data_IF_988113748601
#
_entry.id   IF_988113748601
#
_cell.length_a   1.000
_cell.length_b   1.000
_cell.length_c   1.000
_cell.angle_alpha   90.00
_cell.angle_beta   90.00
_cell.angle_gamma   90.00
#
_symmetry.space_group_name_H-M   'P 1'
#
loop_
_entity.id
_entity.type
_entity.pdbx_description
1 polymer ?
#
# COMPACT_ATOMS: atom_id res chain seq x y z
N UNK A 1 -28.58 23.69 30.58
CA UNK A 1 -27.36 23.23 30.37
C UNK A 1 -26.89 22.23 29.25
N UNK A 2 -25.91 22.05 28.82
CA UNK A 2 -26.30 20.84 27.89
C UNK A 2 -25.19 19.83 28.13
N UNK A 3 -25.61 18.41 27.83
CA UNK A 3 -24.82 17.28 28.50
C UNK A 3 -23.30 17.23 28.73
N UNK A 4 -22.21 17.52 27.49
CA UNK A 4 -21.30 18.02 27.50
C UNK A 4 -20.85 19.35 28.18
N UNK A 5 -21.39 19.32 28.68
CA UNK A 5 -21.03 20.60 29.85
C UNK A 5 -20.97 20.33 31.60
N UNK A 6 -21.37 18.85 31.63
CA UNK A 6 -21.25 18.16 33.14
C UNK A 6 -19.98 17.41 33.57
N UNK A 7 -20.05 17.70 34.77
CA UNK A 7 -18.72 17.44 34.91
C UNK A 7 -18.50 15.78 35.19
N UNK A 8 -16.93 14.77 34.97
CA UNK A 8 -17.57 13.37 35.11
C UNK A 8 -17.09 13.35 36.84
N UNK A 9 -16.52 14.89 37.43
CA UNK A 9 -16.55 14.42 39.07
C UNK A 9 -17.73 15.00 39.45
N UNK A 10 -18.13 14.48 40.97
CA UNK A 10 -18.91 15.47 41.23
C UNK A 10 -18.58 16.25 42.58
N UNK A 11 -18.62 17.36 42.59
CA UNK A 11 -18.07 18.48 43.32
C UNK A 11 -18.28 17.77 44.95
N UNK A 12 -17.08 18.34 45.31
CA UNK A 12 -16.23 18.09 46.36
C UNK A 12 -16.87 17.79 47.61
N UNK A 13 -17.99 18.55 47.57
CA UNK A 13 -18.90 18.95 48.95
C UNK A 13 -19.71 17.86 49.09
N UNK A 14 -20.27 16.94 48.42
CA UNK A 14 -21.32 15.83 48.48
C UNK A 14 -21.04 14.70 47.38
N UNK A 15 -20.39 13.18 48.06
CA UNK A 15 -20.63 12.17 46.84
C UNK A 15 -21.96 11.93 47.47
N UNK A 16 -22.46 11.45 46.48
CA UNK A 16 -23.86 10.72 47.03
C UNK A 16 -23.18 9.14 46.85
N UNK A 17 -22.75 8.36 47.54
CA UNK A 17 -21.90 7.10 47.44
C UNK A 17 -23.19 6.39 46.73
N UNK A 18 -24.63 6.52 46.18
CA UNK A 18 -25.30 5.63 45.52
C UNK A 18 -26.48 6.72 45.24
N UNK A 19 -27.20 6.76 43.49
CA UNK A 19 -28.31 7.79 44.03
C UNK A 19 -29.22 7.49 44.46
N UNK A 20 -29.99 7.81 45.06
CA UNK A 20 -31.25 7.67 45.82
C UNK A 20 -32.55 8.75 45.30
N UNK A 21 -33.82 8.61 45.50
CA UNK A 21 -34.84 9.40 44.48
C UNK A 21 -36.44 9.17 45.69
N UNK A 22 -35.28 8.33 47.10
CA UNK A 22 -36.77 7.96 47.58
C UNK A 22 -37.39 9.15 47.70
N UNK A 23 -38.97 8.89 48.07
CA UNK A 23 -39.70 9.65 48.25
C UNK A 23 -39.42 10.44 50.04
N UNK A 24 -40.18 11.55 50.15
CA UNK A 24 -39.97 12.30 51.70
C UNK A 24 -37.91 12.66 51.90
N UNK A 25 -37.24 12.10 51.13
CA UNK A 25 -35.99 12.73 51.38
C UNK A 25 -35.95 14.28 51.61
N UNK A 26 -34.26 14.48 52.16
CA UNK A 26 -34.66 16.17 52.40
C UNK A 26 -33.82 16.46 50.97
N UNK A 27 -34.19 17.87 50.92
CA UNK A 27 -33.74 18.50 49.53
C UNK A 27 -32.16 18.76 49.33
N UNK A 28 -31.02 17.93 50.00
CA UNK A 28 -29.77 17.61 49.99
C UNK A 28 -29.55 17.04 49.10
N UNK A 29 -30.29 15.68 49.74
CA UNK A 29 -29.85 14.23 49.08
C UNK A 29 -30.10 14.07 47.59
N UNK A 30 -31.82 14.85 47.38
CA UNK A 30 -32.15 14.83 45.95
C UNK A 30 -31.22 15.47 44.65
N UNK A 31 -30.44 16.68 45.75
CA UNK A 31 -29.15 17.44 44.72
C UNK A 31 -28.41 16.87 44.74
N UNK A 32 -27.50 15.62 45.89
CA UNK A 32 -26.75 15.24 45.87
C UNK A 32 -26.47 13.77 44.72
N UNK A 33 -27.77 13.25 44.65
CA UNK A 33 -28.33 12.42 43.56
C UNK A 33 -28.49 12.79 42.35
N UNK A 34 -28.92 13.81 41.92
CA UNK A 34 -28.66 14.32 40.83
C UNK A 34 -27.48 14.71 39.98
N UNK A 35 -26.57 15.29 41.10
CA UNK A 35 -24.91 15.56 40.49
C UNK A 35 -24.27 14.15 40.67
N UNK A 36 -25.00 13.18 41.53
CA UNK A 36 -24.14 12.05 40.96
C UNK A 36 -24.43 11.44 39.87
N UNK A 37 -26.26 11.23 39.29
CA UNK A 37 -26.69 11.12 37.95
C UNK A 37 -26.01 11.55 36.77
N UNK A 38 -25.78 12.99 37.14
CA UNK A 38 -25.60 13.97 36.16
C UNK A 38 -23.67 13.64 36.02
N UNK A 39 -22.97 13.03 36.97
CA UNK A 39 -21.58 12.72 36.54
C UNK A 39 -21.70 11.46 36.10
N UNK A 40 -22.49 10.48 36.28
CA UNK A 40 -22.44 9.27 36.11
C UNK A 40 -22.27 9.26 34.51
N UNK A 41 -23.89 9.41 33.86
CA UNK A 41 -24.07 9.82 32.75
C UNK A 41 -23.02 10.72 31.96
N UNK A 42 -22.29 12.11 32.26
CA UNK A 42 -20.96 12.27 31.86
C UNK A 42 -19.80 11.18 31.50
N UNK A 43 -19.48 10.83 32.81
CA UNK A 43 -18.45 9.73 32.57
C UNK A 43 -18.74 8.73 31.50
N UNK A 44 -20.10 7.88 31.59
CA UNK A 44 -20.12 7.25 30.66
C UNK A 44 -19.76 7.45 29.51
N UNK A 45 -20.56 8.59 28.91
CA UNK A 45 -20.83 9.30 27.92
C UNK A 45 -19.04 9.75 26.94
N UNK A 46 -17.93 9.85 28.08
CA UNK A 46 -16.61 10.26 27.60
C UNK A 46 -16.07 9.12 27.20
N UNK A 47 -16.60 7.93 27.05
CA UNK A 47 -15.25 6.53 26.99
C UNK A 47 -15.76 5.60 26.70
N UNK A 48 -17.12 5.54 26.29
CA UNK A 48 -17.61 3.59 25.55
C UNK A 48 -16.85 3.35 24.32
N UNK A 49 -15.92 2.55 24.44
CA UNK A 49 -15.48 1.38 23.17
C UNK A 49 -16.51 0.90 22.86
N UNK A 50 -17.25 0.37 24.14
CA UNK A 50 -18.02 -1.26 24.34
C UNK A 50 -19.55 -0.36 24.50
N UNK A 51 -20.94 -0.57 23.99
CA UNK A 51 -21.63 -0.44 24.78
C UNK A 51 -22.70 -1.50 25.11
N UNK A 52 -23.01 -1.43 26.11
CA UNK A 52 -24.24 -2.39 26.93
C UNK A 52 -25.43 -2.23 27.03
N UNK A 53 -26.34 -2.76 26.30
CA UNK A 53 -28.05 -2.26 26.44
C UNK A 53 -28.69 -3.01 27.47
N UNK A 54 -28.08 -3.71 28.55
CA UNK A 54 -28.98 -4.23 29.81
C UNK A 54 -30.00 -5.27 28.70
N UNK A 55 -29.44 -5.93 27.80
CA UNK A 55 -30.02 -7.09 27.44
C UNK A 55 -29.66 -8.40 28.22
N UNK A 56 -30.58 -9.32 28.18
CA UNK A 56 -29.64 -10.51 28.85
C UNK A 56 -29.84 -11.37 27.70
N UNK A 57 -28.62 -12.10 27.28
CA UNK A 57 -28.32 -12.66 26.53
C UNK A 57 -28.68 -14.46 26.92
N UNK A 58 -29.09 -15.49 26.23
CA UNK A 58 -29.85 -16.64 26.45
C UNK A 58 -28.61 -17.42 25.76
N UNK A 59 -27.66 -18.10 26.38
CA UNK A 59 -26.95 -19.29 25.25
C UNK A 59 -27.92 -19.90 24.58
N UNK A 60 -26.98 -20.38 23.18
CA UNK A 60 -27.91 -20.68 22.36
C UNK A 60 -26.51 -22.08 21.77
N UNK A 61 -25.54 -21.53 21.71
CA UNK A 61 -24.22 -22.45 21.44
C UNK A 61 -23.09 -21.47 21.77
N UNK A 62 -21.38 -22.12 21.00
CA UNK A 62 -20.49 -21.59 21.04
C UNK A 62 -20.41 -20.00 20.15
N UNK A 63 -21.12 -20.03 19.26
CA UNK A 63 -21.18 -19.18 18.31
C UNK A 63 -22.38 -17.86 18.09
N UNK A 64 -23.37 -18.87 19.26
CA UNK A 64 -24.90 -18.70 19.41
C UNK A 64 -25.80 -17.83 20.73
N UNK A 65 -26.36 -16.75 20.66
CA UNK A 65 -27.26 -16.31 21.47
C UNK A 65 -28.78 -15.78 20.88
N UNK A 66 -28.93 -15.80 21.90
CA UNK A 66 -30.53 -15.02 21.61
C UNK A 66 -30.89 -13.95 22.75
N UNK A 67 -31.87 -13.08 22.15
CA UNK A 67 -32.33 -12.17 22.60
C UNK A 67 -33.54 -11.82 22.70
N UNK A 68 -34.14 -11.08 24.38
CA UNK A 68 -35.79 -10.87 23.68
C UNK A 68 -36.38 -9.87 22.77
N UNK A 69 -37.19 -9.93 21.97
CA UNK A 69 -37.42 -9.37 20.85
C UNK A 69 -36.96 -9.16 19.52
N UNK A 70 -37.10 -8.08 18.94
CA UNK A 70 -36.77 -7.68 17.61
C UNK A 70 -35.23 -6.69 17.82
N UNK A 71 -34.09 -6.94 18.07
CA UNK A 71 -32.75 -6.59 18.03
C UNK A 71 -31.99 -6.35 17.13
N UNK A 72 -32.60 -6.75 15.99
CA UNK A 72 -31.52 -6.86 14.39
C UNK A 72 -31.01 -5.84 14.34
N UNK A 73 -31.51 -4.79 14.40
CA UNK A 73 -31.30 -3.49 14.49
C UNK A 73 -29.88 -3.01 14.98
N UNK A 74 -29.64 -3.45 16.32
CA UNK A 74 -28.55 -3.58 17.70
C UNK A 74 -27.44 -4.53 16.96
N UNK A 75 -28.14 -5.50 16.78
CA UNK A 75 -26.91 -6.40 16.13
C UNK A 75 -26.70 -6.65 14.83
N UNK A 76 -26.11 -5.83 14.38
CA UNK A 76 -26.10 -5.64 12.96
C UNK A 76 -24.60 -6.45 12.31
N UNK A 77 -25.01 -7.14 11.28
CA UNK A 77 -24.03 -7.82 10.80
C UNK A 77 -22.65 -7.13 10.23
N UNK A 78 -21.49 -7.78 10.61
CA UNK A 78 -20.48 -7.08 10.79
C UNK A 78 -20.06 -6.18 11.98
N UNK A 79 -20.82 -6.29 12.82
CA UNK A 79 -20.26 -5.28 14.45
C UNK A 79 -19.80 -5.82 15.29
N UNK A 80 -18.80 -5.19 15.78
CA UNK A 80 -18.12 -5.87 16.78
C UNK A 80 -18.49 -6.10 17.80
N UNK A 81 -18.30 -6.91 18.64
CA UNK A 81 -19.46 -7.46 19.92
C UNK A 81 -18.23 -7.70 20.89
N UNK A 82 -18.10 -8.03 22.18
CA UNK A 82 -17.57 -8.33 23.12
C UNK A 82 -19.04 -9.20 24.06
N UNK A 83 -18.25 -10.19 24.57
CA UNK A 83 -19.07 -11.05 25.98
C UNK A 83 -18.41 -10.90 26.97
N UNK A 84 -18.95 -11.32 28.00
CA UNK A 84 -18.44 -11.92 29.13
C UNK A 84 -19.01 -13.34 29.49
N UNK A 85 -18.51 -14.11 29.82
CA UNK A 85 -18.79 -15.63 29.99
C UNK A 85 -17.90 -16.34 31.37
N UNK A 86 -18.54 -17.69 31.52
CA UNK A 86 -17.53 -17.79 32.60
C UNK A 86 -16.38 -18.19 32.25
N UNK A 87 -16.18 -18.54 31.26
CA UNK A 87 -14.47 -19.34 30.39
C UNK A 87 -13.74 -17.30 30.11
N UNK A 88 -14.88 -16.10 30.13
CA UNK A 88 -13.52 -14.91 29.78
C UNK A 88 -14.93 -13.92 28.81
N UNK A 89 -13.57 -13.25 28.51
CA UNK A 89 -14.47 -12.00 27.42
C UNK A 89 -13.83 -12.59 25.85
N UNK A 90 -14.71 -12.48 25.46
CA UNK A 90 -14.95 -12.82 23.98
C UNK A 90 -15.36 -11.86 23.27
N UNK A 91 -14.28 -11.22 22.20
CA UNK A 91 -14.30 -10.80 21.03
C UNK A 91 -14.97 -11.21 19.91
N UNK A 92 -16.21 -10.35 18.77
CA UNK A 92 -15.90 -10.92 17.65
C UNK A 92 -16.52 -10.12 16.70
N UNK A 93 -17.06 -10.38 15.39
CA UNK A 93 -18.29 -10.14 14.54
C UNK A 93 -18.94 -10.50 14.19
N UNK A 94 -20.34 -10.02 14.19
CA UNK A 94 -21.53 -10.57 14.34
C UNK A 94 -21.67 -10.77 12.47
N UNK A 95 -22.11 -12.06 12.70
CA UNK A 95 -22.37 -12.72 11.09
C UNK A 95 -23.59 -13.16 10.64
N UNK A 96 -24.49 -12.87 11.28
CA UNK A 96 -26.25 -13.26 11.40
C UNK A 96 -26.71 -12.91 12.57
N UNK A 97 -27.87 -12.11 11.92
CA UNK A 97 -28.64 -11.53 13.71
C UNK A 97 -29.84 -11.97 12.11
N UNK A 98 -31.01 -12.52 12.94
CA UNK A 98 -32.39 -12.88 12.42
C UNK A 98 -33.27 -12.86 13.57
N UNK A 99 -34.30 -12.59 13.37
CA UNK A 99 -35.83 -12.85 14.12
C UNK A 99 -37.04 -13.38 14.32
N UNK A 100 -37.01 -14.20 15.28
CA UNK A 100 -38.53 -14.92 14.96
C UNK A 100 -39.58 -14.53 16.09
N UNK A 101 -39.50 -15.39 17.22
CA UNK A 101 -39.80 -15.12 18.49
C UNK A 101 -38.74 -13.82 18.95
N UNK A 102 -37.44 -14.47 19.23
CA UNK A 102 -36.60 -13.90 19.77
C UNK A 102 -35.30 -13.47 18.61
N UNK A 103 -34.38 -12.33 18.81
CA UNK A 103 -33.22 -12.55 17.78
C UNK A 103 -32.19 -13.32 18.16
N UNK A 104 -32.14 -14.21 17.22
CA UNK A 104 -30.65 -15.00 17.67
C UNK A 104 -29.89 -14.58 16.70
N UNK A 105 -28.51 -14.45 17.17
CA UNK A 105 -27.41 -13.27 16.71
C UNK A 105 -26.18 -14.34 16.79
N UNK A 106 -25.80 -14.58 15.87
CA UNK A 106 -24.61 -15.50 15.76
C UNK A 106 -22.95 -14.20 15.17
N UNK A 107 -22.09 -14.82 15.64
CA UNK A 107 -21.07 -14.32 15.85
C UNK A 107 -19.90 -14.90 15.14
N UNK A 108 -19.07 -14.43 14.60
CA UNK A 108 -17.50 -14.77 14.45
C UNK A 108 -16.86 -13.99 15.31
N UNK A 109 -16.13 -14.87 16.93
CA UNK A 109 -15.41 -14.69 17.63
C UNK A 109 -13.98 -14.46 17.20
N UNK A 110 -13.38 -13.35 17.49
CA UNK A 110 -12.07 -12.92 17.48
C UNK A 110 -10.73 -13.93 17.98
N UNK A 111 -10.06 -14.69 17.81
CA UNK A 111 -8.91 -15.33 18.15
C UNK A 111 -10.31 -16.73 18.27
N UNK A 112 -9.57 -17.27 19.53
CA UNK A 112 -9.86 -18.88 19.78
C UNK A 112 -11.49 -19.02 20.34
N UNK A 113 -11.69 -17.25 20.88
CA UNK A 113 -13.15 -17.18 22.04
C UNK A 113 -14.02 -17.93 21.30
N UNK A 114 -15.02 -18.72 22.55
CA UNK A 114 -16.28 -19.32 22.13
C UNK A 114 -17.04 -19.12 23.64
N UNK A 115 -18.44 -18.95 22.94
CA UNK A 115 -19.58 -18.33 24.12
C UNK A 115 -19.62 -20.02 24.79
N UNK A 116 -20.34 -19.89 26.37
CA UNK A 116 -20.47 -20.86 27.03
C UNK A 116 -21.42 -20.70 27.95
N UNK A 117 -22.32 -21.84 28.76
CA UNK A 117 -23.47 -21.63 29.14
C UNK A 117 -23.43 -20.56 30.23
N UNK A 118 -22.38 -20.07 30.41
CA UNK A 118 -21.92 -19.03 31.71
C UNK A 118 -22.26 -17.73 31.03
N UNK A 119 -22.60 -17.34 29.76
CA UNK A 119 -22.52 -16.09 29.17
C UNK A 119 -23.44 -15.01 29.87
N UNK A 120 -23.02 -14.17 30.19
CA UNK A 120 -23.87 -12.84 31.51
C UNK A 120 -24.15 -11.49 30.87
N UNK A 121 -23.33 -11.24 29.71
CA UNK A 121 -23.19 -10.00 29.20
C UNK A 121 -22.87 -9.95 27.58
N UNK A 122 -23.38 -9.44 26.96
CA UNK A 122 -22.70 -9.07 25.14
C UNK A 122 -22.97 -7.33 25.71
N UNK A 123 -22.02 -6.71 24.96
CA UNK A 123 -21.83 -5.17 24.81
C UNK A 123 -21.08 -5.14 23.09
N UNK A 124 -22.16 -4.68 22.28
CA UNK A 124 -21.70 -4.06 20.75
C UNK A 124 -20.59 -3.30 20.73
N UNK A 125 -19.72 -2.93 19.61
CA UNK A 125 -18.79 -1.85 19.97
C UNK A 125 -19.47 -0.84 19.27
N UNK A 126 -19.13 0.51 19.45
CA UNK A 126 -19.82 1.53 19.31
C UNK A 126 -19.98 1.84 17.84
N UNK A 127 -18.95 1.55 17.31
CA UNK A 127 -19.02 1.50 15.59
C UNK A 127 -20.17 0.25 15.37
N UNK A 128 -21.30 0.75 14.58
CA UNK A 128 -22.40 -0.42 13.31
C UNK A 128 -22.17 -0.35 12.16
N UNK A 129 -21.65 -1.16 11.63
CA UNK A 129 -21.45 -1.40 9.96
C UNK A 129 -22.60 -0.73 9.01
N UNK A 130 -23.57 -1.44 9.39
CA UNK A 130 -24.83 -0.62 8.75
C UNK A 130 -25.44 0.61 8.91
N UNK A 131 -24.37 0.92 9.97
CA UNK A 131 -24.00 3.16 9.71
C UNK A 131 -23.11 3.15 10.18
N UNK A 132 -21.77 2.55 9.53
CA UNK A 132 -20.15 2.62 9.44
C UNK A 132 -20.01 4.12 9.76
N UNK A 133 -19.43 4.65 11.30
CA UNK A 133 -18.89 5.65 10.71
C UNK A 133 -17.44 5.46 10.11
N UNK A 134 -16.82 4.19 9.78
CA UNK A 134 -15.23 3.93 9.40
C UNK A 134 -15.66 3.64 8.34
N UNK A 135 -15.25 3.84 7.17
CA UNK A 135 -14.58 3.39 5.91
C UNK A 135 -13.69 2.62 5.85
N UNK A 136 -14.44 0.88 4.84
CA UNK A 136 -13.98 -0.03 4.79
C UNK A 136 -12.74 -0.09 3.66
N UNK A 137 -11.89 -1.17 3.38
CA UNK A 137 -10.44 -1.20 3.06
C UNK A 137 -10.70 -2.40 1.54
N UNK A 138 -11.62 -2.01 0.41
CA UNK A 138 -12.30 -3.09 -0.01
C UNK A 138 -10.99 -2.65 -1.74
N UNK A 139 -9.90 -3.83 -1.56
CA UNK A 139 -8.62 -3.84 -2.67
C UNK A 139 -7.61 -3.68 -1.94
N UNK A 140 -7.13 -1.96 -1.52
CA UNK A 140 -5.65 -1.71 -0.62
C UNK A 140 -6.24 -0.68 0.27
N UNK A 141 -5.49 -0.20 0.72
CA UNK A 141 -5.88 1.35 1.41
C UNK A 141 -5.09 1.51 2.53
N UNK A 142 -3.94 2.69 1.88
CA UNK A 142 -2.89 3.72 2.48
C UNK A 142 -3.12 5.17 1.77
N UNK A 143 -3.53 6.14 2.96
CA UNK A 143 -4.09 7.15 2.58
C UNK A 143 -2.82 8.26 3.38
N UNK A 144 -2.41 8.65 2.57
CA UNK A 144 -1.23 9.94 2.88
C UNK A 144 -1.47 11.72 2.81
N UNK A 145 -1.69 12.35 3.76
CA UNK A 145 -1.77 13.01 3.31
C UNK A 145 -0.56 14.18 3.28
N UNK A 146 -0.79 15.00 2.59
CA UNK A 146 0.92 16.34 1.51
C UNK A 146 1.73 16.19 2.52
N UNK A 147 2.91 16.02 1.77
CA UNK A 147 4.45 16.49 2.56
C UNK A 147 4.45 15.34 3.49
N UNK A 148 3.99 14.84 3.61
CA UNK A 148 4.66 13.44 4.53
C UNK A 148 5.64 12.68 3.94
N UNK A 149 6.92 12.57 4.67
CA UNK A 149 8.13 11.83 3.29
C UNK A 149 8.15 10.16 3.71
N UNK A 150 7.00 10.13 4.04
CA UNK A 150 6.52 8.31 4.71
C UNK A 150 5.16 7.84 4.15
N UNK A 151 4.93 7.62 2.68
CA UNK A 151 3.83 7.54 2.17
C UNK A 151 3.36 5.74 3.18
N UNK A 152 4.23 4.68 3.01
CA UNK A 152 4.50 3.52 3.37
C UNK A 152 5.89 3.28 3.58
N UNK A 153 5.71 3.75 4.66
CA UNK A 153 7.35 3.23 5.53
C UNK A 153 7.30 1.98 5.80
N UNK A 154 7.65 0.91 4.91
CA UNK A 154 8.91 -0.45 4.97
C UNK A 154 10.18 -0.10 5.46
N UNK A 155 10.71 -0.24 6.87
CA UNK A 155 11.82 0.31 7.28
C UNK A 155 12.03 -1.19 7.85
N UNK A 156 13.53 -1.46 7.71
CA UNK A 156 14.22 -2.84 8.25
C UNK A 156 15.84 -2.11 8.76
N UNK A 157 15.64 -1.26 9.80
CA UNK A 157 17.16 -0.59 9.85
C UNK A 157 18.26 -1.31 9.94
N UNK A 158 18.07 -2.23 10.93
CA UNK A 158 19.24 -3.57 11.27
C UNK A 158 18.88 -4.78 10.61
N UNK A 159 18.52 -4.81 9.51
CA UNK A 159 18.13 -5.75 8.54
C UNK A 159 19.72 -5.94 7.79
N UNK A 160 20.07 -7.16 7.54
CA UNK A 160 21.33 -7.41 7.04
C UNK A 160 20.89 -7.36 5.03
N UNK A 161 19.74 -7.63 5.05
CA UNK A 161 18.81 -7.70 4.06
C UNK A 161 18.43 -6.16 3.78
N UNK A 162 18.10 -5.13 4.55
CA UNK A 162 17.56 -4.37 4.06
C UNK A 162 15.94 -4.15 4.26
N UNK A 163 15.31 -3.12 3.39
CA UNK A 163 13.61 -3.02 3.42
C UNK A 163 13.10 -3.47 1.59
N UNK A 164 11.81 -4.20 2.08
CA UNK A 164 11.21 -4.91 0.65
C UNK A 164 10.33 -4.94 0.77
N UNK A 165 9.62 -5.16 -0.33
CA UNK A 165 7.71 -5.92 -0.36
C UNK A 165 8.54 -7.31 -1.24
N UNK A 166 7.65 -7.91 -0.86
CA UNK A 166 7.57 -9.35 -1.65
C UNK A 166 6.73 -9.17 -2.62
N UNK A 167 6.57 -9.77 -3.80
CA UNK A 167 5.59 -9.79 -5.08
C UNK A 167 5.62 -11.17 -5.04
N UNK A 168 4.19 -11.72 -4.75
CA UNK A 168 4.76 -13.46 -5.01
C UNK A 168 3.73 -13.24 -6.19
N UNK A 169 4.63 -14.09 -6.78
CA UNK A 169 3.75 -14.73 -8.69
C UNK A 169 2.90 -15.98 -8.62
N UNK A 170 2.97 -16.53 -9.65
CA UNK A 170 1.97 -17.82 -9.61
C UNK A 170 2.68 -18.75 -10.26
N UNK A 171 4.14 -18.41 -10.56
CA UNK A 171 5.00 -19.77 -11.65
C UNK A 171 5.51 -20.70 -10.69
N UNK A 172 5.47 -21.63 -11.61
CA UNK A 172 6.32 -23.23 -10.76
C UNK A 172 7.55 -22.88 -10.35
N UNK A 173 8.65 -22.41 -11.04
CA UNK A 173 10.09 -21.96 -10.90
C UNK A 173 9.81 -20.45 -10.31
N UNK A 174 10.32 -20.41 -9.38
CA UNK A 174 11.17 -18.76 -8.93
C UNK A 174 10.11 -17.95 -9.71
N UNK A 175 8.80 -17.79 -9.12
CA UNK A 175 7.98 -17.12 -9.72
C UNK A 175 7.62 -15.49 -8.79
N UNK A 176 8.76 -15.59 -7.70
CA UNK A 176 8.33 -14.37 -6.69
C UNK A 176 9.35 -13.07 -7.36
N UNK A 177 9.50 -11.65 -6.62
CA UNK A 177 10.32 -10.83 -6.68
C UNK A 177 9.99 -10.10 -5.45
N UNK A 178 11.12 -9.57 -5.55
CA UNK A 178 11.28 -8.85 -3.82
C UNK A 178 11.71 -7.14 -4.62
N UNK A 179 11.11 -5.72 -4.74
CA UNK A 179 11.14 -4.76 -4.48
C UNK A 179 12.10 -4.56 -3.25
N UNK A 180 13.46 -3.98 -3.23
CA UNK A 180 14.05 -3.46 -2.10
C UNK A 180 14.97 -2.93 -2.32
N UNK A 181 15.62 -2.28 -0.79
CA UNK A 181 16.32 -0.74 -0.77
C UNK A 181 16.83 -1.61 0.30
N UNK A 182 18.24 -1.36 -0.14
CA UNK A 182 19.54 -1.87 0.40
C UNK A 182 21.03 -1.60 0.21
N UNK A 183 21.98 -0.56 1.47
CA UNK A 183 22.91 0.06 0.80
C UNK A 183 22.52 0.84 -0.01
N UNK A 184 21.77 1.84 0.29
CA UNK A 184 21.59 3.16 -0.73
C UNK A 184 21.11 3.19 -2.37
N UNK A 185 20.82 1.67 -2.44
CA UNK A 185 20.10 1.50 -3.73
C UNK A 185 18.98 0.22 -3.76
N UNK A 186 18.12 0.68 -4.69
CA UNK A 186 17.06 0.45 -4.83
C UNK A 186 17.19 -0.51 -6.15
N UNK A 187 16.26 -1.74 -5.87
CA UNK A 187 16.55 -3.30 -6.53
C UNK A 187 14.97 -4.15 -6.86
N UNK A 188 15.34 -4.48 -8.27
CA UNK A 188 14.54 -6.19 -7.59
C UNK A 188 15.87 -7.31 -7.95
N UNK A 189 15.27 -7.95 -6.86
CA UNK A 189 16.10 -9.19 -6.58
C UNK A 189 15.11 -10.17 -7.27
N UNK A 190 16.19 -11.70 -7.68
CA UNK A 190 15.62 -12.91 -7.38
C UNK A 190 14.62 -13.74 -6.37
N UNK A 191 13.84 -14.57 -7.26
CA UNK A 191 13.13 -15.48 -6.28
C UNK A 191 13.37 -16.25 -5.23
N UNK A 192 14.60 -16.34 -5.22
CA UNK A 192 15.39 -16.94 -4.00
C UNK A 192 16.29 -16.00 -2.95
N UNK A 193 15.88 -14.68 -3.45
CA UNK A 193 16.29 -13.32 -2.66
C UNK A 193 18.00 -13.01 -2.28
N UNK A 194 18.55 -14.06 -3.33
CA UNK A 194 20.03 -14.08 -3.24
C UNK A 194 20.54 -13.46 -4.31
N UNK A 195 20.10 -12.90 -5.57
CA UNK A 195 20.64 -11.82 -6.26
C UNK A 195 19.76 -11.06 -6.88
N UNK A 196 20.72 -9.87 -7.18
CA UNK A 196 20.13 -8.64 -7.87
C UNK A 196 19.75 -9.24 -9.43
N UNK A 197 18.72 -8.68 -9.65
CA UNK A 197 18.82 -9.11 -11.31
C UNK A 197 18.66 -7.73 -11.79
N UNK A 198 18.30 -6.53 -11.24
CA UNK A 198 18.64 -5.06 -11.62
C UNK A 198 18.46 -4.12 -10.32
N UNK A 199 19.32 -3.18 -10.60
CA UNK A 199 19.56 -1.80 -9.63
C UNK A 199 19.57 -0.56 -10.03
N UNK A 200 19.24 0.31 -9.47
CA UNK A 200 19.26 2.08 -9.65
C UNK A 200 20.06 2.47 -8.10
N UNK A 201 21.07 3.16 -8.85
CA UNK A 201 21.85 4.27 -7.32
C UNK A 201 20.90 5.64 -7.32
N UNK A 202 21.54 6.22 -6.21
CA UNK A 202 20.74 7.69 -5.63
C UNK A 202 21.55 8.57 -6.96
N UNK A 203 22.32 8.39 -7.81
CA UNK A 203 22.95 8.99 -8.78
C UNK A 203 22.06 9.08 -10.00
N UNK A 204 21.14 7.70 -10.05
CA UNK A 204 20.56 7.06 -11.05
C UNK A 204 20.87 6.29 -12.49
N UNK A 205 22.73 5.61 -11.67
CA UNK A 205 22.94 4.82 -12.62
C UNK A 205 21.89 3.14 -12.34
N UNK A 206 21.83 2.70 -13.76
CA UNK A 206 20.74 1.76 -14.03
C UNK A 206 21.99 0.90 -14.28
N UNK A 207 21.60 -0.48 -13.60
CA UNK A 207 22.61 -1.67 -13.51
C UNK A 207 21.70 -3.03 -14.03
N UNK A 208 21.96 -3.50 -14.89
CA UNK A 208 20.93 -4.75 -15.33
C UNK A 208 22.51 -6.00 -14.99
N UNK A 209 22.05 -7.20 -14.63
CA UNK A 209 22.98 -8.42 -14.19
C UNK A 209 22.74 -9.38 -16.00
N UNK A 210 21.57 -9.13 -16.24
CA UNK A 210 21.34 -10.06 -17.22
C UNK A 210 21.19 -9.05 -18.75
N UNK A 211 20.59 -9.47 -19.71
CA UNK A 211 20.88 -8.96 -20.99
C UNK A 211 19.78 -7.82 -21.00
N UNK A 212 19.76 -6.19 -21.90
CA UNK A 212 18.70 -5.81 -22.32
C UNK A 212 18.43 -6.21 -23.94
N UNK A 213 17.25 -6.56 -23.82
CA UNK A 213 16.78 -6.60 -24.94
C UNK A 213 15.60 -6.22 -25.80
N UNK A 214 15.82 -5.45 -26.96
CA UNK A 214 14.75 -4.90 -27.75
C UNK A 214 14.23 -5.61 -28.56
N UNK A 215 12.78 -5.71 -28.48
CA UNK A 215 12.05 -6.37 -29.60
C UNK A 215 12.15 -5.88 -31.46
N UNK A 216 11.94 -6.74 -32.02
CA UNK A 216 13.08 -5.86 -33.47
C UNK A 216 11.84 -6.92 -34.41
N UNK A 217 10.78 -7.65 -34.35
CA UNK A 217 9.94 -8.28 -35.22
C UNK A 217 9.81 -7.61 -36.50
N UNK A 218 9.97 -8.36 -37.53
CA UNK A 218 9.66 -7.33 -39.07
C UNK A 218 8.23 -7.08 -39.42
N UNK A 219 7.13 -8.35 -38.90
CA UNK A 219 6.07 -8.25 -38.64
C UNK A 219 5.23 -7.10 -38.24
N UNK A 220 5.90 -6.42 -37.42
CA UNK A 220 5.53 -4.95 -36.75
C UNK A 220 6.09 -3.88 -37.72
N UNK A 221 6.86 -3.97 -38.86
CA UNK A 221 7.74 -2.84 -39.43
C UNK A 221 7.18 -2.93 -40.55
N UNK A 222 7.08 -1.67 -41.34
CA UNK A 222 6.37 -1.05 -42.66
C UNK A 222 7.33 -0.02 -42.85
N UNK A 223 7.55 0.02 -44.63
CA UNK A 223 7.92 1.18 -44.93
C UNK A 223 9.40 0.85 -45.08
N UNK A 224 10.34 0.07 -45.16
CA UNK A 224 11.36 0.26 -45.19
C UNK A 224 12.08 0.66 -46.31
N UNK A 225 13.33 1.67 -46.03
CA UNK A 225 14.16 2.65 -46.55
C UNK A 225 15.63 2.01 -46.88
N UNK A 226 16.19 1.98 -47.76
CA UNK A 226 18.18 2.11 -47.57
C UNK A 226 18.16 3.64 -46.95
N UNK A 227 19.10 3.85 -45.96
CA UNK A 227 20.04 4.82 -45.58
C UNK A 227 20.75 5.39 -46.80
N UNK A 228 20.93 6.82 -46.74
CA UNK A 228 21.60 7.23 -48.09
C UNK A 228 22.96 6.37 -48.38
N UNK A 229 23.14 6.59 -49.55
CA UNK A 229 24.54 6.01 -50.33
C UNK A 229 25.48 6.69 -49.71
N UNK A 230 25.53 8.13 -49.25
CA UNK A 230 26.86 8.64 -48.72
C UNK A 230 26.77 8.29 -46.85
N UNK A 231 25.86 7.37 -46.50
CA UNK A 231 25.55 7.38 -44.80
C UNK A 231 27.11 7.26 -44.64
N UNK A 232 27.52 6.23 -44.86
CA UNK A 232 28.98 5.99 -44.32
C UNK A 232 30.09 7.16 -43.89
N UNK A 233 29.74 8.16 -45.28
CA UNK A 233 30.95 9.17 -45.21
C UNK A 233 29.90 10.59 -44.03
N UNK A 234 28.84 10.06 -44.02
CA UNK A 234 28.16 11.40 -43.50
C UNK A 234 28.80 10.57 -41.68
N UNK A 235 28.58 9.65 -41.51
CA UNK A 235 28.61 8.81 -40.16
C UNK A 235 30.03 8.64 -39.65
N UNK A 236 31.19 8.72 -40.38
CA UNK A 236 32.95 9.30 -40.60
C UNK A 236 32.76 10.53 -40.15
N UNK A 237 31.93 11.61 -40.20
CA UNK A 237 32.14 12.65 -39.08
C UNK A 237 31.22 12.76 -38.66
N UNK A 238 30.76 12.07 -37.84
CA UNK A 238 30.06 12.65 -36.38
C UNK A 238 31.15 12.78 -35.33
N UNK A 239 30.58 13.58 -34.65
CA UNK A 239 31.67 14.30 -33.57
C UNK A 239 31.97 12.95 -32.31
N UNK A 240 33.03 12.33 -32.50
CA UNK A 240 32.75 11.38 -31.60
C UNK A 240 34.56 11.13 -30.67
N UNK A 241 34.66 10.33 -29.35
CA UNK A 241 35.70 10.33 -28.44
C UNK A 241 35.52 10.63 -27.10
N UNK A 242 36.59 11.21 -26.05
CA UNK A 242 36.05 10.83 -24.96
C UNK A 242 35.84 12.61 -24.75
N UNK A 243 35.09 12.77 -23.76
CA UNK A 243 34.98 14.76 -23.11
C UNK A 243 34.61 14.30 -21.62
N UNK A 244 34.69 15.38 -21.09
CA UNK A 244 34.33 16.19 -20.02
C UNK A 244 33.29 16.67 -19.81
N UNK A 245 32.01 15.81 -19.00
CA UNK A 245 30.67 16.21 -18.31
C UNK A 245 30.93 17.81 -17.63
N UNK A 246 30.20 18.62 -18.73
CA UNK A 246 30.07 19.94 -17.36
C UNK A 246 29.46 20.38 -15.92
N UNK A 247 28.46 19.63 -16.22
CA UNK A 247 27.71 18.88 -14.79
C UNK A 247 28.30 18.04 -13.52
N UNK A 248 29.38 16.98 -14.06
CA UNK A 248 29.40 15.99 -13.18
C UNK A 248 31.01 16.02 -13.00
N UNK A 249 31.63 16.84 -14.20
CA UNK A 249 33.20 16.86 -14.22
C UNK A 249 33.66 15.66 -14.36
N UNK A 250 32.88 14.23 -14.88
CA UNK A 250 33.86 13.04 -14.96
C UNK A 250 33.83 12.86 -16.59
N UNK A 251 34.96 11.71 -16.83
CA UNK A 251 35.52 12.19 -18.15
C UNK A 251 34.73 10.53 -18.77
N UNK A 252 34.35 10.58 -19.78
CA UNK A 252 33.56 9.86 -20.52
C UNK A 252 33.53 9.71 -22.04
N UNK A 253 33.28 8.83 -22.89
CA UNK A 253 33.08 8.24 -23.98
C UNK A 253 31.96 8.16 -24.55
N UNK A 254 31.83 8.91 -25.91
CA UNK A 254 30.67 8.77 -26.70
C UNK A 254 30.44 9.17 -27.90
N UNK A 255 29.73 9.75 -28.12
CA UNK A 255 29.21 10.69 -29.81
C UNK A 255 28.48 11.88 -29.66
N UNK A 256 28.23 12.98 -30.41
CA UNK A 256 27.62 14.54 -30.17
C UNK A 256 26.04 13.56 -30.60
N UNK A 257 25.00 14.32 -29.83
CA UNK A 257 23.69 13.62 -30.40
C UNK A 257 23.57 14.54 -31.60
N UNK A 258 23.82 16.06 -31.52
CA UNK A 258 23.84 16.85 -31.88
C UNK A 258 24.68 16.92 -33.66
N UNK A 259 25.79 16.29 -33.83
CA UNK A 259 26.59 15.74 -34.36
C UNK A 259 25.32 14.56 -35.46
N UNK A 260 24.90 13.73 -34.76
CA UNK A 260 24.21 12.32 -35.45
C UNK A 260 23.27 12.65 -35.46
N UNK A 261 22.65 13.72 -35.44
CA UNK A 261 20.88 14.61 -35.64
C UNK A 261 20.78 14.40 -37.29
N UNK A 262 21.60 14.95 -37.99
CA UNK A 262 21.60 15.08 -39.52
C UNK A 262 21.86 13.95 -40.26
N UNK A 263 22.46 13.12 -39.99
CA UNK A 263 23.05 11.64 -40.53
C UNK A 263 22.00 10.34 -40.12
N UNK A 264 21.15 10.33 -38.48
CA UNK A 264 20.47 9.54 -38.59
C UNK A 264 19.32 9.87 -36.87
N UNK A 265 18.53 10.64 -37.73
CA UNK A 265 17.71 11.09 -36.51
C UNK A 265 16.71 10.46 -36.23
N UNK A 266 16.24 9.11 -36.66
CA UNK A 266 15.33 8.23 -36.18
C UNK A 266 16.26 7.68 -34.77
N UNK A 267 17.36 7.73 -34.57
CA UNK A 267 18.24 7.23 -33.11
C UNK A 267 18.66 8.57 -32.61
N UNK A 268 17.75 9.31 -32.42
CA UNK A 268 17.81 10.67 -31.54
C UNK A 268 16.64 11.14 -30.95
N UNK A 269 16.82 11.48 -29.56
CA UNK A 269 15.45 11.68 -28.86
C UNK A 269 15.82 12.90 -27.96
N UNK A 270 14.32 13.93 -27.94
CA UNK A 270 14.70 15.11 -27.20
C UNK A 270 13.69 14.47 -26.10
N UNK A 271 14.21 14.87 -24.84
CA UNK A 271 13.34 15.47 -23.73
C UNK A 271 12.32 16.62 -23.68
N UNK A 272 11.64 16.76 -22.68
CA UNK A 272 10.98 17.86 -22.28
C UNK A 272 11.81 19.41 -22.63
N UNK A 273 12.89 18.96 -21.86
CA UNK A 273 14.21 20.31 -21.60
C UNK A 273 14.57 20.53 -23.30
N UNK A 274 14.57 20.22 -24.24
CA UNK A 274 14.81 19.76 -25.79
C UNK A 274 16.65 19.27 -25.21
N UNK A 275 16.86 18.47 -24.41
CA UNK A 275 18.26 17.57 -24.16
C UNK A 275 18.07 16.65 -25.21
N UNK A 276 18.76 16.00 -26.42
CA UNK A 276 19.21 15.21 -27.18
C UNK A 276 19.92 13.78 -26.60
N UNK A 277 19.41 12.97 -26.95
CA UNK A 277 20.12 11.52 -26.28
C UNK A 277 19.79 10.73 -27.66
N UNK A 278 20.99 9.50 -27.30
CA UNK A 278 20.94 8.52 -28.90
C UNK A 278 20.48 7.39 -28.32
N UNK A 279 19.64 6.82 -29.10
CA UNK A 279 19.66 5.57 -29.17
C UNK A 279 21.01 4.54 -29.76
N UNK A 280 21.81 4.22 -29.11
CA UNK A 280 23.38 3.89 -29.33
C UNK A 280 23.39 2.76 -29.73
N UNK A 281 22.15 1.39 -28.92
CA UNK A 281 22.38 0.05 -29.83
C UNK A 281 21.91 0.18 -30.96
N UNK A 282 20.53 0.92 -31.60
CA UNK A 282 19.74 1.45 -32.17
C UNK A 282 20.89 1.35 -34.16
N UNK A 283 21.71 2.44 -33.04
CA UNK A 283 22.29 3.53 -33.98
C UNK A 283 23.81 2.48 -34.22
N UNK A 284 24.02 1.84 -33.59
CA UNK A 284 25.48 0.90 -33.63
C UNK A 284 24.96 -0.24 -34.78
N UNK A 285 24.15 -0.79 -34.38
CA UNK A 285 23.71 -1.94 -34.89
C UNK A 285 23.53 -1.62 -36.87
N UNK A 286 22.74 -0.74 -36.86
CA UNK A 286 22.35 0.18 -38.24
C UNK A 286 23.57 0.19 -39.41
N UNK A 287 24.47 1.20 -38.69
CA UNK A 287 26.05 1.76 -38.95
C UNK A 287 26.48 0.75 -39.25
N UNK A 288 26.63 -0.58 -38.34
CA UNK A 288 27.62 -1.57 -38.72
C UNK A 288 27.17 -2.38 -40.02
N UNK A 289 25.88 -3.04 -40.22
CA UNK A 289 25.25 -3.30 -41.29
C UNK A 289 25.89 -2.58 -42.97
N UNK A 290 25.64 -0.74 -42.64
CA UNK A 290 26.38 0.07 -43.45
C UNK A 290 27.82 -0.18 -43.94
N UNK A 291 28.58 -0.11 -43.00
CA UNK A 291 30.11 -0.90 -42.85
C UNK A 291 30.33 -1.75 -43.65
N UNK A 292 29.83 -3.12 -43.09
CA UNK A 292 29.74 -4.13 -43.67
C UNK A 292 29.39 -4.20 -45.06
N UNK A 293 28.45 -3.34 -45.42
CA UNK A 293 28.11 -3.23 -47.35
C UNK A 293 29.42 -2.84 -48.04
N UNK A 294 30.03 -1.29 -47.19
CA UNK A 294 31.19 -0.99 -47.62
C UNK A 294 32.31 -1.66 -47.44
N UNK A 295 32.70 -2.26 -47.08
CA UNK A 295 33.93 -3.07 -46.83
C UNK A 295 33.55 -4.79 -47.96
N UNK A 296 32.34 -4.92 -48.33
CA UNK A 296 32.31 -5.51 -49.11
C UNK A 296 32.19 -4.97 -50.57
N UNK A 297 31.89 -4.12 -50.77
CA UNK A 297 31.91 -3.11 -52.25
C UNK A 297 33.55 -2.63 -51.84
N UNK A 298 34.53 -2.76 -51.52
CA UNK A 298 35.58 -2.31 -51.32
C UNK A 298 36.72 -3.40 -51.76
N UNK A 299 36.42 -4.57 -51.20
CA UNK A 299 37.20 -5.93 -51.58
C UNK A 299 36.98 -6.02 -53.14
N UNK A 300 35.36 -5.74 -53.53
CA UNK A 300 35.06 -6.37 -54.75
C UNK A 300 36.14 -5.59 -55.77
N UNK A 301 36.98 -4.33 -55.52
CA UNK A 301 37.21 -3.58 -55.91
C UNK A 301 38.84 -3.46 -56.19
N UNK A 302 39.19 -4.39 -54.81
CA UNK A 302 40.77 -4.90 -54.89
C UNK A 302 41.33 -6.20 -55.25
N UNK A 303 40.26 -6.93 -55.05
CA UNK A 303 40.67 -8.40 -55.64
C UNK A 303 40.83 -8.33 -57.17
N UNK A 304 40.50 -7.28 -57.93
CA UNK A 304 40.31 -7.42 -59.72
C UNK A 304 42.11 -7.08 -59.73
N UNK A 305 42.93 -6.75 -59.16
CA UNK A 305 44.05 -6.62 -58.91
C UNK A 305 45.33 -7.26 -58.32
N UNK A 306 45.04 -8.62 -58.52
CA UNK A 306 45.54 -9.66 -58.09
C UNK A 306 45.34 -10.89 -59.27
#
# INVERSE_FOLDING_TARGET
MALWQWSTTPADNATAGAIDWAEGQPPSTVNDSARQMMADVAAWYAGPEWLNYGLTPTYISTTQFSVAGNQTALYTVGRRVRTFNSGGTVYGTISASVFTSVTTVTIVPDNSGSLDSGLSEVDVGMLNPAYASLSSLPGLTLNEPANGNSTLTVNAPNSTNGAGIEMIGNGTTTPNKYLRVWNGKFYIWNSTNTTALCSIDETGNFIAIGDITALSDERLKKDWESLPPDFVQRLANVKSGTYTRIDTGIRQVGVSAQSLLPVLQEAIHADDDERLSVAYGQAALAACVELAKEVIRLRALVEPVK
#
